data_IF_163245149663
#
_entry.id   IF_163245149663
#
_cell.length_a   1.000
_cell.length_b   1.000
_cell.length_c   1.000
_cell.angle_alpha   90.00
_cell.angle_beta   90.00
_cell.angle_gamma   90.00
#
_symmetry.space_group_name_H-M   'P 1'
#
loop_
_entity.id
_entity.type
_entity.pdbx_description
1 polymer ?
#
# COMPACT_ATOMS: atom_id res chain seq x y z
N UNK A 1 -16.56 -1.90 -9.50
CA UNK A 1 -17.12 -2.78 -8.75
C UNK A 1 -15.73 -3.30 -7.16
N UNK A 2 -16.11 -2.69 -6.13
CA UNK A 2 -14.56 -2.74 -4.81
C UNK A 2 -14.81 -4.40 -4.30
N UNK A 3 -16.06 -4.69 -4.48
CA UNK A 3 -16.43 -5.90 -3.70
C UNK A 3 -15.39 -7.30 -5.02
N UNK A 4 -16.28 -6.93 -6.13
CA UNK A 4 -15.35 -7.84 -7.27
C UNK A 4 -13.90 -7.55 -7.68
N UNK A 5 -13.52 -6.34 -7.52
CA UNK A 5 -11.99 -6.24 -7.28
C UNK A 5 -11.47 -7.31 -6.59
N UNK A 6 -11.75 -7.29 -5.30
CA UNK A 6 -11.32 -8.17 -3.72
C UNK A 6 -11.33 -9.36 -4.22
N UNK A 7 -12.51 -9.90 -5.18
CA UNK A 7 -12.45 -10.76 -5.13
C UNK A 7 -11.44 -11.39 -6.35
N UNK A 8 -11.03 -10.77 -6.98
CA UNK A 8 -10.46 -11.45 -8.39
C UNK A 8 -9.17 -11.48 -7.73
N UNK A 9 -8.69 -10.58 -6.23
CA UNK A 9 -7.28 -10.26 -5.43
C UNK A 9 -6.99 -11.57 -4.58
N UNK A 10 -8.06 -11.83 -4.21
CA UNK A 10 -8.25 -13.11 -3.45
C UNK A 10 -7.91 -14.52 -4.18
N UNK A 11 -8.59 -14.60 -5.22
CA UNK A 11 -8.21 -15.46 -6.23
C UNK A 11 -6.70 -15.67 -6.64
N UNK A 12 -6.46 -14.97 -7.36
CA UNK A 12 -5.02 -14.53 -7.74
C UNK A 12 -4.59 -15.18 -6.51
N UNK A 13 -4.12 -14.65 -5.12
CA UNK A 13 -3.52 -15.04 -4.07
C UNK A 13 -3.24 -16.07 -4.07
N UNK A 14 -4.89 -16.71 -3.88
CA UNK A 14 -5.21 -18.24 -3.49
C UNK A 14 -4.24 -19.18 -4.45
N UNK A 15 -4.33 -19.10 -5.57
CA UNK A 15 -3.93 -19.77 -6.90
C UNK A 15 -2.38 -19.66 -6.83
N UNK A 16 -1.64 -18.36 -6.43
CA UNK A 16 -0.13 -18.05 -6.09
C UNK A 16 0.51 -19.22 -4.96
N UNK A 17 -0.47 -19.01 -3.87
CA UNK A 17 -0.26 -19.95 -2.95
C UNK A 17 -0.23 -21.44 -3.52
N UNK A 18 -1.23 -22.01 -3.98
CA UNK A 18 -2.04 -23.04 -3.88
C UNK A 18 -0.78 -23.88 -5.07
N UNK A 19 -0.35 -22.71 -6.10
CA UNK A 19 0.43 -23.96 -7.24
C UNK A 19 1.96 -23.24 -7.32
N UNK A 20 2.61 -22.39 -6.14
CA UNK A 20 3.33 -21.88 -6.21
C UNK A 20 4.39 -21.17 -7.23
N UNK A 21 3.39 -20.11 -8.04
CA UNK A 21 3.42 -19.20 -9.00
C UNK A 21 3.38 -17.85 -8.74
N UNK A 22 4.50 -16.95 -9.31
CA UNK A 22 4.55 -15.57 -9.34
C UNK A 22 3.41 -15.11 -10.23
N UNK A 23 2.78 -13.95 -9.63
CA UNK A 23 2.07 -13.52 -10.37
C UNK A 23 2.28 -12.20 -9.96
N UNK A 24 1.65 -11.44 -11.25
CA UNK A 24 2.42 -9.95 -11.38
C UNK A 24 1.01 -9.36 -12.04
N UNK A 25 0.17 -8.28 -11.43
CA UNK A 25 -0.53 -7.76 -11.66
C UNK A 25 -0.31 -6.20 -11.65
N UNK A 26 -1.02 -5.77 -12.67
CA UNK A 26 -1.12 -3.77 -13.24
C UNK A 26 -2.35 -3.49 -12.62
N UNK A 27 -2.42 -2.96 -12.11
CA UNK A 27 -3.34 -1.65 -11.47
C UNK A 27 -3.01 -0.33 -10.53
N UNK A 28 -4.11 -0.01 -10.75
CA UNK A 28 -3.97 2.06 -10.09
C UNK A 28 -4.86 2.16 -8.72
N UNK A 29 -5.43 0.92 -8.42
CA UNK A 29 -5.58 1.02 -6.72
C UNK A 29 -4.40 0.26 -5.71
N UNK A 30 -3.81 1.44 -5.83
CA UNK A 30 -3.00 1.14 -5.01
C UNK A 30 -2.97 0.41 -3.46
N UNK A 31 -4.30 0.54 -2.70
CA UNK A 31 -4.55 0.22 -2.03
C UNK A 31 -4.98 -1.67 -1.74
N UNK A 32 -5.61 -1.43 -2.77
CA UNK A 32 -5.40 -3.36 -2.80
C UNK A 32 -4.47 -4.05 -3.47
N UNK A 33 -3.33 -3.10 -4.19
CA UNK A 33 -1.93 -3.75 -3.85
C UNK A 33 -1.66 -4.33 -2.91
N UNK A 34 -1.41 -2.83 -2.18
CA UNK A 34 -0.86 -2.90 -0.43
C UNK A 34 -1.02 -4.23 0.09
N UNK A 35 -2.42 -4.39 -0.07
CA UNK A 35 -2.96 -5.69 1.00
C UNK A 35 -3.24 -7.21 0.36
N UNK A 36 -2.67 -6.97 -0.89
CA UNK A 36 -2.44 -8.49 -1.70
C UNK A 36 -1.61 -8.75 -1.82
N UNK A 37 -0.59 -7.96 -2.77
CA UNK A 37 0.91 -7.93 -2.80
C UNK A 37 2.08 -7.89 -1.73
N UNK A 38 3.06 -8.87 -2.15
CA UNK A 38 4.54 -8.90 -1.21
C UNK A 38 5.25 -8.10 -1.92
N UNK A 39 5.26 -7.38 -2.83
CA UNK A 39 5.91 -6.34 -3.39
C UNK A 39 5.41 -5.52 -4.44
N UNK A 40 5.69 -4.38 -4.24
CA UNK A 40 5.42 -2.90 -5.24
C UNK A 40 6.29 -2.66 -6.12
N UNK A 41 5.83 -2.66 -7.30
CA UNK A 41 6.81 -1.79 -8.17
C UNK A 41 6.09 -0.46 -8.64
N UNK A 42 6.21 0.72 -8.51
CA UNK A 42 6.52 1.89 -8.98
C UNK A 42 6.95 2.52 -10.42
N UNK A 43 5.93 3.12 -11.72
CA UNK A 43 6.75 2.83 -12.46
C UNK A 43 6.25 4.17 -12.86
N UNK A 44 7.39 4.66 -13.61
CA UNK A 44 6.89 6.34 -14.38
C UNK A 44 8.11 6.50 -15.65
N UNK A 45 7.47 6.99 -17.08
CA UNK A 45 8.05 6.63 -17.91
C UNK A 45 8.83 5.60 -18.26
N UNK A 46 8.50 4.53 -18.00
CA UNK A 46 9.27 3.31 -18.23
C UNK A 46 10.32 3.23 -17.23
N UNK A 47 10.44 3.77 -15.94
CA UNK A 47 11.44 3.95 -15.44
C UNK A 47 10.87 3.25 -13.61
N UNK A 48 11.48 2.34 -13.14
CA UNK A 48 11.08 1.21 -12.04
C UNK A 48 11.79 2.51 -10.54
N UNK A 49 10.43 3.06 -10.18
CA UNK A 49 11.24 4.51 -9.43
C UNK A 49 11.22 4.20 -7.71
N UNK A 50 10.18 2.97 -7.65
CA UNK A 50 10.47 2.37 -6.20
C UNK A 50 9.85 0.73 -6.26
N UNK A 51 10.28 0.01 -5.47
CA UNK A 51 10.20 -1.22 -5.36
C UNK A 51 10.34 -1.80 -4.09
N UNK A 52 9.77 -2.56 -3.35
CA UNK A 52 10.14 -3.04 -2.05
C UNK A 52 8.59 -3.67 -1.39
N UNK A 53 8.48 -4.02 -0.64
CA UNK A 53 7.09 -4.23 0.59
C UNK A 53 6.32 -3.36 0.17
N UNK A 54 5.13 -3.29 0.91
CA UNK A 54 4.18 -2.09 0.49
C UNK A 54 4.46 -0.90 1.46
N UNK A 55 4.98 -1.69 2.54
CA UNK A 55 4.91 -0.66 3.71
C UNK A 55 6.13 0.03 3.56
N UNK A 56 7.09 -0.17 3.16
CA UNK A 56 8.50 0.56 2.10
C UNK A 56 8.47 1.30 1.56
N UNK A 57 7.49 1.37 0.07
CA UNK A 57 7.04 2.01 -0.89
C UNK A 57 6.14 3.12 -0.26
N UNK A 58 4.77 2.95 0.36
CA UNK A 58 4.04 3.76 0.91
C UNK A 58 4.61 4.82 2.09
N UNK A 59 5.74 4.69 2.65
CA UNK A 59 6.41 5.72 3.39
C UNK A 59 6.74 6.83 2.37
N UNK A 60 7.03 6.93 0.90
CA UNK A 60 7.06 7.67 0.01
C UNK A 60 5.81 8.66 -0.05
N UNK A 61 5.09 8.78 0.48
CA UNK A 61 3.85 9.35 0.09
C UNK A 61 3.54 10.36 -0.82
N UNK A 62 4.34 10.80 -0.13
CA UNK A 62 4.63 12.33 -0.99
C UNK A 62 5.23 12.50 -2.35
N UNK A 63 6.23 11.75 -2.53
CA UNK A 63 6.84 11.68 -4.07
C UNK A 63 6.25 10.75 -4.96
N UNK A 64 4.78 9.82 -4.11
CA UNK A 64 3.87 8.97 -4.82
C UNK A 64 2.49 9.68 -5.77
N UNK A 65 2.49 10.73 -4.69
CA UNK A 65 1.25 12.04 -4.74
C UNK A 65 1.68 12.93 -6.24
N UNK A 66 3.32 13.30 -6.06
CA UNK A 66 3.35 14.32 -6.92
C UNK A 66 3.74 13.54 -8.30
N UNK A 67 4.17 12.13 -8.39
CA UNK A 67 3.63 11.25 -9.50
C UNK A 67 2.38 10.85 -10.32
N UNK A 68 1.55 11.46 -9.46
CA UNK A 68 -0.35 10.98 -9.84
C UNK A 68 -0.39 9.87 -9.43
N UNK A 69 0.40 9.38 -8.21
CA UNK A 69 -0.82 7.67 -7.50
C UNK A 69 -1.27 8.58 -6.81
N UNK A 70 -2.36 7.44 -6.76
CA UNK A 70 -3.49 8.05 -5.71
C UNK A 70 -3.20 7.08 -4.20
N UNK A 71 -2.81 7.62 -3.34
CA UNK A 71 -2.56 7.07 -2.26
C UNK A 71 -3.40 7.32 -1.42
N UNK A 72 -3.82 6.23 -0.44
CA UNK A 72 -4.41 6.23 0.45
C UNK A 72 -4.71 7.78 1.39
N UNK A 73 -5.55 7.88 1.90
CA UNK A 73 -5.58 8.97 2.70
C UNK A 73 -5.41 8.17 4.53
N UNK A 74 -5.41 7.40 4.62
CA UNK A 74 -4.93 6.51 6.35
C UNK A 74 -3.34 6.42 5.79
N UNK A 75 -2.63 6.10 4.43
CA UNK A 75 -1.23 6.57 4.38
C UNK A 75 -0.76 7.81 4.39
N UNK A 76 -1.33 8.69 4.43
CA UNK A 76 -0.61 9.71 4.07
C UNK A 76 -1.23 10.72 5.39
N UNK A 77 -1.90 10.61 6.64
CA UNK A 77 -2.24 10.79 7.69
C UNK A 77 -1.43 9.67 9.03
N UNK A 78 -0.93 9.00 8.80
CA UNK A 78 -0.05 8.06 9.59
C UNK A 78 1.20 8.55 9.39
N UNK A 79 1.69 8.46 7.83
CA UNK A 79 2.92 9.32 7.43
C UNK A 79 3.09 10.94 8.11
N UNK A 80 2.06 11.16 7.82
CA UNK A 80 2.34 12.65 8.56
C UNK A 80 2.89 12.44 10.31
N UNK A 81 2.08 11.28 10.97
CA UNK A 81 2.46 11.08 12.41
C UNK A 81 3.93 11.03 12.39
N UNK A 82 4.19 10.17 11.57
CA UNK A 82 5.61 9.71 11.61
C UNK A 82 6.62 10.80 11.61
N UNK A 83 6.12 11.70 10.36
CA UNK A 83 7.19 13.18 10.14
C UNK A 83 7.07 13.72 11.55
N UNK A 84 6.39 13.99 12.84
CA UNK A 84 6.12 14.35 13.57
C UNK A 84 6.81 13.56 15.20
N UNK A 85 7.47 12.31 14.59
CA UNK A 85 7.30 11.87 15.83
C UNK A 85 6.36 10.78 16.32
N UNK A 86 5.25 11.36 16.31
CA UNK A 86 4.16 10.48 17.01
C UNK A 86 3.79 9.22 16.72
N UNK A 87 4.90 8.73 15.80
CA UNK A 87 4.56 7.34 15.22
C UNK A 87 5.84 6.58 14.86
N UNK A 88 5.91 5.99 15.08
CA UNK A 88 7.74 5.23 14.34
C UNK A 88 7.50 3.62 13.76
N UNK A 89 6.19 3.36 13.87
CA UNK A 89 5.71 2.00 12.56
C UNK A 89 5.87 2.41 11.64
N UNK A 90 5.22 0.93 11.04
CA UNK A 90 5.54 1.25 9.36
C UNK A 90 4.49 1.79 8.67
N UNK A 91 4.36 2.11 7.67
CA UNK A 91 3.23 2.56 6.88
C UNK A 91 2.22 2.34 6.74
N UNK A 92 0.55 2.46 7.20
CA UNK A 92 -0.10 2.05 6.54
C UNK A 92 -0.92 2.30 5.29
N UNK A 93 -1.82 0.91 4.86
CA UNK A 93 -2.96 1.22 3.57
C UNK A 93 -4.22 1.60 3.59
N UNK A 94 -4.73 0.83 5.15
CA UNK A 94 -5.86 0.67 5.61
C UNK A 94 -6.43 1.52 6.74
N UNK A 95 -7.57 2.03 6.40
CA UNK A 95 -8.34 3.09 7.48
C UNK A 95 -8.17 2.39 8.78
N UNK A 96 -8.50 0.65 8.96
CA UNK A 96 -8.25 -0.07 10.28
C UNK A 96 -7.13 0.01 10.71
N UNK A 97 -6.16 0.32 10.09
CA UNK A 97 -4.63 0.64 10.44
C UNK A 97 -4.29 1.60 11.03
N UNK A 98 -4.91 2.67 10.35
CA UNK A 98 -4.70 4.04 10.98
C UNK A 98 -5.56 4.56 12.09
N UNK A 99 -6.56 4.16 12.33
CA UNK A 99 -7.36 3.78 13.85
C UNK A 99 -6.51 3.64 14.51
N UNK A 100 -5.64 2.44 14.36
CA UNK A 100 -5.09 2.06 15.82
C UNK A 100 -3.96 2.32 15.79
N UNK A 101 -3.38 2.82 14.77
CA UNK A 101 -2.05 3.87 14.93
C UNK A 101 -2.51 5.06 15.59
N UNK A 102 -3.20 6.21 15.42
CA UNK A 102 -4.28 6.98 15.66
C UNK A 102 -4.23 6.93 17.27
N UNK A 103 -4.89 5.54 17.83
CA UNK A 103 -5.28 5.17 19.19
C UNK A 103 -4.29 5.37 20.23
N UNK A 104 -3.19 4.33 19.83
CA UNK A 104 -1.71 4.29 19.90
C UNK A 104 -1.09 5.79 20.27
N UNK A 105 -1.13 6.62 19.01
CA UNK A 105 -0.31 8.02 19.08
C UNK A 105 -1.38 9.23 20.11
N UNK A 106 -2.37 8.80 20.43
CA UNK A 106 -3.10 10.20 20.85
C UNK A 106 -3.44 9.65 22.33
N UNK A 107 -3.08 8.32 23.13
CA UNK A 107 -2.50 7.85 24.19
C UNK A 107 -1.76 9.08 25.54
#
# INVERSE_FOLDING_TARGET
DPASSRNVFELLRHAAVKYASTVIVVEQKIALLSEFCDMLLIMERGTVKFQGAPSDVLAHSNELLAMGVNVPRSTTLVNALRAKGLYSGPAVSTVPQAVEVCEGALR
#
